data_IF_679162966703
#
_entry.id   IF_679162966703
#
_cell.length_a   1.000
_cell.length_b   1.000
_cell.length_c   1.000
_cell.angle_alpha   90.00
_cell.angle_beta   90.00
_cell.angle_gamma   90.00
#
_symmetry.space_group_name_H-M   'P 1'
#
loop_
_entity.id
_entity.type
_entity.pdbx_description
1 polymer ?
#
# COMPACT_ATOMS: atom_id res chain seq x y z
N UNK A 1 -9.27 -32.83 57.04
CA UNK A 1 -9.53 -33.11 55.54
C UNK A 1 -10.19 -32.20 55.20
N UNK A 2 -9.88 -31.41 53.92
CA UNK A 2 -10.60 -30.05 53.39
C UNK A 2 -10.66 -29.08 53.46
N UNK A 3 -9.28 -28.05 52.83
CA UNK A 3 -9.28 -27.06 52.91
C UNK A 3 -8.49 -26.73 51.15
N UNK A 4 -8.41 -27.49 49.95
CA UNK A 4 -7.81 -27.30 49.28
C UNK A 4 -8.68 -27.56 47.39
N UNK A 5 -10.11 -27.63 47.84
CA UNK A 5 -10.91 -26.94 46.26
C UNK A 5 -10.44 -25.47 45.36
N UNK A 6 -10.35 -24.73 46.49
CA UNK A 6 -10.61 -23.76 46.14
C UNK A 6 -9.01 -22.84 45.28
N UNK A 7 -7.86 -23.45 45.61
CA UNK A 7 -6.54 -22.90 44.69
C UNK A 7 -6.69 -23.47 43.45
N UNK A 8 -7.24 -24.78 43.17
CA UNK A 8 -7.37 -25.58 42.14
C UNK A 8 -7.86 -24.78 40.87
N UNK A 9 -9.47 -24.16 41.61
CA UNK A 9 -10.34 -23.53 40.53
C UNK A 9 -9.69 -22.23 40.80
N UNK A 10 -8.62 -21.60 40.90
CA UNK A 10 -8.08 -20.39 41.14
C UNK A 10 -6.78 -20.48 40.14
N UNK A 11 -6.14 -21.50 39.79
CA UNK A 11 -5.21 -22.23 39.03
C UNK A 11 -5.89 -22.30 37.64
N UNK A 12 -6.92 -23.21 37.32
CA UNK A 12 -7.44 -23.21 36.21
C UNK A 12 -8.23 -21.79 35.94
N UNK A 13 -8.58 -20.47 36.18
CA UNK A 13 -9.58 -19.58 36.09
C UNK A 13 -8.11 -18.93 35.37
N UNK A 14 -6.99 -18.56 36.20
CA UNK A 14 -5.74 -18.21 35.41
C UNK A 14 -5.31 -18.56 33.89
N UNK A 15 -5.23 -19.68 33.74
CA UNK A 15 -4.47 -20.94 32.70
C UNK A 15 -5.93 -20.52 31.56
N UNK A 16 -7.10 -20.37 32.00
CA UNK A 16 -7.84 -19.35 30.89
C UNK A 16 -8.13 -17.86 30.20
N UNK A 17 -6.89 -17.43 30.84
CA UNK A 17 -6.68 -16.13 30.88
C UNK A 17 -5.75 -15.62 29.56
N UNK A 18 -4.43 -16.80 29.65
CA UNK A 18 -3.78 -16.67 28.30
C UNK A 18 -4.01 -17.37 27.11
N UNK A 19 -4.88 -18.02 26.92
CA UNK A 19 -5.19 -18.49 25.65
C UNK A 19 -5.69 -17.31 24.67
N UNK A 20 -6.48 -16.10 24.83
CA UNK A 20 -6.81 -15.01 24.36
C UNK A 20 -6.61 -14.47 23.38
N UNK A 21 -4.93 -14.55 23.36
CA UNK A 21 -4.10 -13.52 22.61
C UNK A 21 -3.80 -13.89 21.68
N UNK A 22 -3.52 -15.30 21.26
CA UNK A 22 -3.03 -15.56 19.95
C UNK A 22 -3.60 -15.38 18.69
N UNK A 23 -4.58 -15.68 18.99
CA UNK A 23 -5.69 -15.53 17.40
C UNK A 23 -6.08 -14.02 17.48
N UNK A 24 -5.30 -12.92 18.02
CA UNK A 24 -5.53 -11.55 17.83
C UNK A 24 -4.56 -11.32 16.66
N UNK A 25 -3.16 -12.04 16.79
CA UNK A 25 -1.87 -11.29 16.35
C UNK A 25 -2.42 -11.07 15.05
N UNK A 26 -2.46 -12.80 14.43
CA UNK A 26 -2.92 -13.55 13.21
C UNK A 26 -3.70 -12.97 12.26
N UNK A 27 -5.03 -12.28 12.54
CA UNK A 27 -5.68 -11.72 11.76
C UNK A 27 -5.26 -9.88 11.49
N UNK A 28 -4.21 -9.50 12.70
CA UNK A 28 -3.40 -8.14 12.45
C UNK A 28 -2.63 -8.22 11.14
N UNK A 29 -1.70 -9.08 11.29
CA UNK A 29 -0.69 -9.45 9.75
C UNK A 29 -1.42 -9.47 8.72
N UNK A 30 -2.31 -10.59 8.73
CA UNK A 30 -2.73 -11.02 7.66
C UNK A 30 -3.95 -9.79 6.72
N UNK A 31 -4.38 -8.82 7.32
CA UNK A 31 -4.94 -7.14 6.85
C UNK A 31 -4.00 -6.85 6.74
N UNK A 32 -2.98 -6.36 7.15
CA UNK A 32 -2.05 -5.73 6.74
C UNK A 32 -1.04 -5.63 5.67
N UNK A 33 -0.79 -7.41 5.64
CA UNK A 33 -0.19 -7.79 4.85
C UNK A 33 -1.15 -7.70 3.25
N UNK A 34 -2.65 -7.82 3.17
CA UNK A 34 -3.41 -7.61 2.23
C UNK A 34 -3.28 -6.00 1.84
N UNK A 35 -3.21 -5.25 2.62
CA UNK A 35 -3.00 -3.91 2.35
C UNK A 35 -1.51 -3.50 1.82
N UNK A 36 -0.66 -3.51 2.29
CA UNK A 36 0.67 -4.01 1.45
C UNK A 36 0.61 -4.09 0.02
N UNK A 37 0.13 -5.67 -0.06
CA UNK A 37 0.51 -5.80 -1.13
C UNK A 37 -0.79 -5.05 -2.62
N UNK A 38 -1.69 -4.53 -1.99
CA UNK A 38 -2.59 -3.55 -2.24
C UNK A 38 -2.34 -2.76 -3.19
N UNK A 39 -1.23 -1.89 -2.04
CA UNK A 39 -0.63 -0.73 -2.71
C UNK A 39 0.69 -1.00 -3.25
N UNK A 40 1.22 -2.12 -3.74
CA UNK A 40 2.76 -2.76 -4.84
C UNK A 40 1.79 -2.61 -5.58
N UNK A 41 0.64 -3.31 -5.75
CA UNK A 41 -0.55 -3.54 -7.22
C UNK A 41 -0.69 -2.24 -7.82
N UNK A 42 -0.57 -1.45 -6.82
CA UNK A 42 -0.87 -0.16 -7.63
C UNK A 42 -0.07 0.28 -8.31
N UNK A 43 1.07 0.74 -7.31
CA UNK A 43 2.07 1.52 -7.65
C UNK A 43 3.01 0.56 -8.77
N UNK A 44 3.08 -0.88 -8.78
CA UNK A 44 3.28 -1.63 -10.42
C UNK A 44 2.37 -1.10 -11.63
N UNK A 45 1.00 -0.75 -11.17
CA UNK A 45 -0.04 -0.61 -12.73
C UNK A 45 0.47 1.05 -12.29
N UNK A 46 0.91 2.08 -12.01
CA UNK A 46 1.15 3.35 -12.37
C UNK A 46 2.79 3.38 -13.10
N UNK A 47 3.57 2.99 -12.47
CA UNK A 47 4.43 2.58 -13.23
C UNK A 47 4.79 2.06 -14.21
N UNK A 48 4.44 1.07 -14.75
CA UNK A 48 4.10 0.38 -16.21
C UNK A 48 2.98 0.92 -17.12
N UNK A 49 2.30 2.27 -16.90
CA UNK A 49 1.06 2.78 -17.05
C UNK A 49 2.43 4.52 -17.73
N UNK A 50 3.39 4.60 -16.59
CA UNK A 50 4.32 5.53 -16.93
C UNK A 50 5.15 5.22 -17.81
N UNK A 51 5.80 4.34 -18.18
CA UNK A 51 6.61 3.64 -19.29
C UNK A 51 6.16 3.45 -20.09
N UNK A 52 5.02 3.10 -20.66
CA UNK A 52 4.31 3.36 -22.28
C UNK A 52 3.74 4.64 -22.36
N UNK A 53 3.93 5.41 -21.63
CA UNK A 53 3.38 6.78 -21.82
C UNK A 53 4.86 7.87 -22.39
N UNK A 54 5.85 7.44 -21.26
CA UNK A 54 6.94 8.10 -21.94
C UNK A 54 7.75 7.03 -23.41
N UNK A 55 8.04 5.84 -23.43
CA UNK A 55 8.16 5.18 -24.63
C UNK A 55 7.45 5.65 -25.77
N UNK A 56 6.00 6.17 -25.87
CA UNK A 56 5.11 6.81 -26.77
C UNK A 56 5.84 8.00 -27.69
N UNK A 57 5.54 8.79 -26.39
CA UNK A 57 5.80 10.18 -26.52
C UNK A 57 7.70 10.42 -27.28
N UNK A 58 8.65 9.63 -26.94
CA UNK A 58 9.76 9.65 -27.39
C UNK A 58 9.71 9.32 -28.66
N UNK A 59 9.41 8.12 -28.96
CA UNK A 59 9.36 7.23 -30.05
C UNK A 59 8.47 8.23 -31.14
N UNK A 60 7.30 9.22 -30.54
CA UNK A 60 6.89 10.23 -31.64
C UNK A 60 7.55 11.64 -31.89
N UNK A 61 8.65 11.66 -30.48
CA UNK A 61 8.95 13.13 -30.76
C UNK A 61 10.51 12.62 -31.85
N UNK A 62 11.52 11.62 -31.44
CA UNK A 62 11.92 10.83 -32.59
C UNK A 62 11.17 11.21 -34.08
N UNK A 63 10.38 10.53 -34.39
CA UNK A 63 9.74 10.45 -36.02
C UNK A 63 9.65 12.17 -36.47
N UNK A 64 9.33 13.04 -35.37
CA UNK A 64 8.80 14.31 -35.70
C UNK A 64 10.30 15.32 -35.83
N UNK A 65 11.33 14.66 -35.47
CA UNK A 65 12.47 15.03 -35.23
C UNK A 65 13.42 14.81 -36.36
N UNK A 66 13.24 13.41 -36.52
CA UNK A 66 13.89 13.27 -38.24
C UNK A 66 13.27 13.66 -39.54
N UNK A 67 11.61 14.11 -39.25
CA UNK A 67 11.64 14.77 -40.28
C UNK A 67 11.68 16.23 -40.03
N UNK A 68 12.37 16.86 -39.50
CA UNK A 68 12.72 18.34 -39.45
C UNK A 68 11.35 19.25 -38.39
N UNK A 69 10.33 18.34 -37.57
CA UNK A 69 9.66 19.48 -37.13
C UNK A 69 10.64 19.19 -35.52
N UNK A 70 11.41 19.92 -35.93
CA UNK A 70 11.97 19.92 -34.11
C UNK A 70 10.81 20.75 -33.18
N UNK A 71 10.14 21.84 -33.35
CA UNK A 71 9.10 22.58 -32.70
C UNK A 71 8.05 21.90 -32.43
N UNK A 72 7.75 20.84 -33.12
CA UNK A 72 6.41 19.68 -32.79
C UNK A 72 6.86 18.58 -31.50
N UNK A 73 8.30 18.08 -32.23
CA UNK A 73 8.79 16.98 -31.40
C UNK A 73 9.01 17.92 -29.92
N UNK A 74 9.51 18.51 -29.88
CA UNK A 74 9.70 19.64 -28.20
C UNK A 74 8.59 19.57 -27.85
N UNK A 75 6.97 19.90 -28.14
CA UNK A 75 5.69 19.95 -27.59
C UNK A 75 5.33 18.66 -27.00
N UNK A 76 5.73 17.38 -28.33
CA UNK A 76 5.34 16.17 -28.01
C UNK A 76 6.16 16.13 -26.53
N UNK A 77 7.45 15.75 -26.05
CA UNK A 77 8.60 15.55 -25.06
C UNK A 77 7.51 16.55 -23.48
N UNK A 78 8.08 17.85 -24.08
CA UNK A 78 6.84 18.63 -22.83
C UNK A 78 5.23 17.99 -22.61
N UNK A 79 4.95 17.59 -23.60
CA UNK A 79 3.39 16.82 -23.07
C UNK A 79 3.70 15.32 -22.55
N UNK A 80 4.81 14.78 -22.57
CA UNK A 80 5.24 13.73 -22.02
C UNK A 80 5.36 13.66 -20.51
N UNK A 81 6.27 15.32 -20.25
CA UNK A 81 7.29 15.51 -18.92
C UNK A 81 5.38 15.26 -17.65
N UNK A 82 4.66 16.55 -18.46
CA UNK A 82 3.42 16.66 -18.01
C UNK A 82 2.60 15.45 -17.64
N UNK A 83 2.58 14.68 -18.32
CA UNK A 83 2.04 13.32 -18.08
C UNK A 83 2.40 12.70 -17.22
N UNK A 84 3.50 12.43 -17.40
CA UNK A 84 4.68 11.57 -15.80
C UNK A 84 4.52 12.42 -14.77
N UNK A 85 4.80 14.14 -14.64
CA UNK A 85 4.83 14.75 -13.50
C UNK A 85 2.98 14.49 -12.83
N UNK A 86 1.97 13.99 -13.79
CA UNK A 86 0.45 14.06 -13.61
C UNK A 86 0.32 12.35 -12.90
N UNK A 87 1.15 11.59 -12.83
CA UNK A 87 0.76 9.83 -12.80
C UNK A 87 1.99 9.79 -11.08
N UNK A 88 2.99 10.63 -11.21
CA UNK A 88 3.64 10.81 -9.93
C UNK A 88 2.55 10.95 -8.72
N UNK A 89 2.32 12.66 -8.81
CA UNK A 89 1.40 13.14 -8.12
C UNK A 89 0.14 12.20 -7.73
N UNK A 90 -0.36 11.32 -8.62
CA UNK A 90 -1.41 10.14 -8.35
C UNK A 90 -0.88 8.81 -7.61
N UNK A 91 0.21 8.58 -8.07
CA UNK A 91 1.12 7.88 -6.98
C UNK A 91 1.09 8.23 -5.58
N UNK A 92 1.50 9.62 -5.29
CA UNK A 92 1.74 10.20 -4.15
C UNK A 92 0.32 10.40 -3.30
N UNK A 93 -0.97 10.27 -4.01
CA UNK A 93 -2.14 10.37 -3.40
C UNK A 93 -2.72 9.54 -3.34
N UNK A 94 -2.22 7.91 -3.80
CA UNK A 94 -2.13 6.85 -3.58
C UNK A 94 -1.66 6.24 -2.62
N UNK A 95 -0.49 6.35 -2.64
CA UNK A 95 0.13 6.29 -1.24
C UNK A 95 0.06 6.59 0.20
N UNK A 96 -0.53 8.20 0.06
CA UNK A 96 -1.03 8.77 0.85
C UNK A 96 -2.33 8.38 1.52
N UNK A 97 -2.97 7.66 0.77
CA UNK A 97 -4.80 6.99 0.92
C UNK A 97 -4.03 5.69 1.58
N UNK A 98 -3.35 5.19 1.44
CA UNK A 98 -2.92 3.66 1.73
C UNK A 98 -2.41 3.87 3.18
N UNK A 99 -1.40 5.17 3.12
CA UNK A 99 -1.32 5.50 4.74
C UNK A 99 -2.13 5.55 6.00
N UNK A 100 -2.89 6.79 5.17
CA UNK A 100 -4.18 6.77 6.14
C UNK A 100 -5.03 6.26 6.57
N UNK A 101 -4.97 4.94 5.56
CA UNK A 101 -5.83 3.77 5.84
C UNK A 101 -5.29 2.73 6.77
N UNK A 102 -3.97 2.33 6.99
CA UNK A 102 -2.96 1.97 7.74
C UNK A 102 -3.49 2.44 9.21
N UNK A 103 -2.96 3.82 9.20
CA UNK A 103 -2.96 4.28 10.20
C UNK A 103 -4.47 4.27 10.95
N UNK A 104 -5.81 4.55 10.64
CA UNK A 104 -6.95 3.95 10.91
C UNK A 104 -7.20 2.34 11.61
N UNK A 105 -6.50 1.33 10.36
CA UNK A 105 -6.50 0.20 10.78
C UNK A 105 -5.45 -0.31 12.55
N UNK A 106 -4.56 0.74 12.61
CA UNK A 106 -3.64 0.55 13.92
C UNK A 106 -4.30 1.06 14.93
N UNK A 107 -5.23 2.62 14.52
CA UNK A 107 -5.41 3.14 15.38
C UNK A 107 -7.13 1.92 16.33
N UNK A 108 -7.52 1.57 15.54
CA UNK A 108 -8.51 0.48 15.89
C UNK A 108 -8.03 -0.90 16.37
N UNK A 109 -6.68 -1.27 15.97
CA UNK A 109 -6.34 -2.51 16.56
C UNK A 109 -5.74 -2.21 18.04
N UNK A 110 -5.33 -0.96 17.98
CA UNK A 110 -4.40 -0.48 19.95
C UNK A 110 -5.34 -0.41 20.35
N UNK A 111 -7.01 0.04 19.87
CA UNK A 111 -7.93 -0.40 20.96
C UNK A 111 -8.63 -1.68 21.25
N UNK A 112 -8.71 -2.38 20.72
CA UNK A 112 -8.86 -3.91 20.93
C UNK A 112 -8.19 -4.91 21.25
N UNK A 113 -6.83 -4.62 21.51
CA UNK A 113 -5.65 -5.24 22.16
C UNK A 113 -5.03 -4.02 23.15
#
# INVERSE_FOLDING_TARGET
MKTTPYLAVLACLAALGLAGTAVAGDRGDRVEHRMERHGERIDHRLDRRGDRIEARSDRRADALAAHGHARAAARVDRHGERVEARLDRRGDLAQAHWERRGERYDRRWDRRH
#
